data_IF_343158553790
#
_entry.id   IF_343158553790
#
_cell.length_a   1.000
_cell.length_b   1.000
_cell.length_c   1.000
_cell.angle_alpha   90.00
_cell.angle_beta   90.00
_cell.angle_gamma   90.00
#
_symmetry.space_group_name_H-M   'P 1'
#
loop_
_entity.id
_entity.type
_entity.pdbx_description
1 polymer ?
#
# COMPACT_ATOMS: atom_id res chain seq x y z
N UNK A 1 9.83 -6.05 -21.10
CA UNK A 1 10.26 -6.31 -22.90
C UNK A 1 10.35 -5.15 -24.19
N UNK A 2 11.22 -5.35 -24.79
CA UNK A 2 10.93 -4.01 -25.72
C UNK A 2 11.61 -4.61 -27.10
N UNK A 3 10.56 -4.71 -27.82
CA UNK A 3 11.45 -5.04 -29.22
C UNK A 3 10.69 -4.31 -30.62
N UNK A 4 11.79 -3.70 -31.51
CA UNK A 4 11.42 -2.27 -32.05
C UNK A 4 11.82 -3.17 -33.41
N UNK A 5 11.39 -2.67 -34.90
CA UNK A 5 11.70 -3.01 -36.05
C UNK A 5 10.71 -2.32 -36.84
N UNK A 6 12.32 -0.84 -37.38
CA UNK A 6 11.91 -0.19 -37.92
C UNK A 6 10.56 1.09 -37.10
N UNK A 7 8.89 1.32 -37.83
CA UNK A 7 8.17 1.59 -37.08
C UNK A 7 6.75 0.48 -36.62
N UNK A 8 7.49 -0.34 -36.63
CA UNK A 8 6.83 -1.43 -35.93
C UNK A 8 7.21 -2.17 -34.63
N UNK A 9 6.74 -2.58 -33.36
CA UNK A 9 7.41 -3.01 -32.58
C UNK A 9 6.44 -3.54 -31.65
N UNK A 10 6.61 -4.45 -30.82
CA UNK A 10 5.83 -5.33 -29.48
C UNK A 10 6.92 -5.20 -28.28
N UNK A 11 5.92 -4.95 -27.59
CA UNK A 11 5.99 -4.58 -26.03
C UNK A 11 5.22 -5.62 -24.59
N UNK A 12 5.98 -5.91 -23.58
CA UNK A 12 5.85 -6.45 -22.78
C UNK A 12 6.08 -5.65 -21.48
N UNK A 13 5.30 -5.52 -20.49
CA UNK A 13 5.19 -5.31 -19.00
C UNK A 13 4.00 -6.20 -17.56
N UNK A 14 4.97 -5.99 -16.74
CA UNK A 14 4.00 -6.58 -15.74
C UNK A 14 3.18 -5.51 -14.70
N UNK A 15 1.85 -5.85 -14.12
CA UNK A 15 1.47 -5.02 -13.46
C UNK A 15 1.01 -5.93 -12.08
N UNK A 16 1.69 -6.22 -11.19
CA UNK A 16 0.75 -7.25 -9.91
C UNK A 16 0.89 -8.40 -10.51
N UNK A 17 -0.13 -8.98 -10.61
CA UNK A 17 -0.81 -10.36 -10.60
C UNK A 17 -0.57 -10.23 -12.51
N UNK A 18 -0.43 -9.39 -13.26
CA UNK A 18 -1.26 -9.44 -14.70
C UNK A 18 0.34 -9.24 -15.91
N UNK A 19 -0.18 -9.03 -16.59
CA UNK A 19 1.06 -9.55 -17.72
C UNK A 19 0.33 -8.62 -18.93
N UNK A 20 1.05 -7.48 -19.42
CA UNK A 20 0.36 -6.62 -20.42
C UNK A 20 1.00 -6.60 -21.42
N UNK A 21 0.18 -7.48 -22.86
CA UNK A 21 1.71 -7.10 -23.93
C UNK A 21 0.53 -6.38 -24.90
N UNK A 22 1.53 -5.39 -25.71
CA UNK A 22 0.91 -4.81 -27.20
C UNK A 22 1.87 -4.89 -27.91
N UNK A 23 1.02 -4.02 -28.83
CA UNK A 23 2.03 -4.13 -30.48
C UNK A 23 1.91 -2.64 -30.87
N UNK A 24 2.20 -2.51 -32.15
CA UNK A 24 2.67 -1.02 -32.64
C UNK A 24 3.29 -1.03 -33.96
N UNK A 25 2.71 -0.37 -35.12
CA UNK A 25 3.06 -0.45 -36.14
C UNK A 25 2.52 1.25 -36.62
N UNK A 26 2.77 1.57 -38.09
CA UNK A 26 2.59 3.19 -38.40
C UNK A 26 1.32 4.17 -38.07
N UNK A 27 0.06 2.75 -38.28
CA UNK A 27 -1.58 3.05 -38.41
C UNK A 27 -2.00 3.15 -36.51
N UNK A 28 -1.26 1.89 -36.32
CA UNK A 28 -1.91 2.06 -34.42
C UNK A 28 -1.16 1.43 -33.46
N UNK A 29 -1.74 1.52 -32.24
CA UNK A 29 -1.33 0.56 -31.29
C UNK A 29 -2.35 0.22 -30.66
N UNK A 30 -1.87 -1.10 -29.84
CA UNK A 30 -2.82 -2.24 -29.24
C UNK A 30 -1.96 -2.64 -27.94
N UNK A 31 -2.56 -2.34 -26.67
CA UNK A 31 -2.31 -3.72 -25.53
C UNK A 31 -3.11 -4.09 -25.05
N UNK A 32 -2.97 -5.52 -24.91
CA UNK A 32 -4.19 -6.26 -24.12
C UNK A 32 -3.89 -6.85 -22.66
N UNK A 33 -4.23 -7.37 -22.13
CA UNK A 33 -3.86 -7.79 -20.74
C UNK A 33 -5.48 -9.01 -20.64
N UNK A 34 -4.68 -10.17 -20.33
CA UNK A 34 -6.12 -11.51 -19.75
C UNK A 34 -6.05 -11.64 -18.33
N UNK A 35 -7.28 -11.56 -17.88
CA UNK A 35 -7.99 -11.37 -16.58
C UNK A 35 -8.45 -12.84 -16.20
N UNK A 36 -9.02 -13.77 -17.33
CA UNK A 36 -9.40 -15.36 -16.72
C UNK A 36 -9.92 -15.74 -18.07
N UNK A 37 -10.18 -16.75 -17.86
CA UNK A 37 -10.37 -17.74 -19.24
C UNK A 37 -11.54 -18.04 -18.51
N UNK A 38 -12.37 -18.59 -19.26
CA UNK A 38 -14.16 -18.71 -19.15
C UNK A 38 -14.36 -19.77 -20.15
N UNK A 39 -14.29 -20.59 -19.77
CA UNK A 39 -14.46 -22.32 -20.96
C UNK A 39 -16.02 -21.77 -21.39
N UNK A 40 -16.65 -21.46 -20.69
CA UNK A 40 -18.62 -21.77 -21.02
C UNK A 40 -19.43 -19.98 -21.10
N UNK A 41 -19.61 -19.40 -21.60
CA UNK A 41 -20.15 -17.99 -21.68
C UNK A 41 -21.16 -18.40 -20.41
N UNK A 42 -20.83 -16.79 -19.53
CA UNK A 42 -21.81 -17.00 -18.40
C UNK A 42 -22.35 -15.57 -18.47
N UNK A 43 -23.37 -15.29 -18.60
CA UNK A 43 -24.39 -14.35 -18.89
C UNK A 43 -24.10 -13.92 -16.96
N UNK A 44 -24.22 -14.34 -16.52
CA UNK A 44 -23.52 -13.06 -15.27
C UNK A 44 -22.39 -12.04 -15.14
N UNK A 45 -21.44 -13.23 -15.78
CA UNK A 45 -20.13 -12.53 -15.92
C UNK A 45 -19.86 -11.32 -17.08
N UNK A 46 -21.17 -11.82 -18.05
CA UNK A 46 -20.84 -10.60 -19.00
C UNK A 46 -21.49 -9.31 -18.64
N UNK A 47 -22.76 -9.53 -17.95
CA UNK A 47 -23.03 -8.58 -17.35
C UNK A 47 -22.37 -7.93 -16.25
N UNK A 48 -22.07 -7.80 -15.35
CA UNK A 48 -20.49 -7.65 -14.95
C UNK A 48 -19.58 -6.80 -15.62
N UNK A 49 -19.16 -7.22 -16.60
CA UNK A 49 -18.56 -7.02 -17.47
C UNK A 49 -18.85 -5.28 -18.50
N UNK A 50 -19.89 -5.38 -18.86
CA UNK A 50 -20.69 -4.12 -18.80
C UNK A 50 -21.24 -3.56 -18.20
N UNK A 51 -21.25 -3.61 -16.81
CA UNK A 51 -21.43 -2.55 -15.52
C UNK A 51 -19.84 -1.93 -14.90
N UNK A 52 -18.72 -2.70 -15.28
CA UNK A 52 -17.72 -2.06 -15.35
C UNK A 52 -16.88 -1.42 -16.24
N UNK A 53 -17.20 -1.91 -17.29
CA UNK A 53 -16.99 -0.47 -18.59
C UNK A 53 -17.46 1.02 -17.84
N UNK A 54 -18.19 1.31 -17.87
CA UNK A 54 -18.86 2.35 -17.33
C UNK A 54 -17.85 3.15 -16.25
N UNK A 55 -16.90 2.22 -16.00
CA UNK A 55 -15.84 3.51 -14.50
C UNK A 55 -14.32 3.22 -15.87
N UNK A 56 -14.28 3.01 -16.83
CA UNK A 56 -13.67 3.00 -18.01
C UNK A 56 -13.12 4.61 -18.07
N UNK A 57 -11.87 5.45 -18.65
CA UNK A 57 -11.98 5.87 -20.04
C UNK A 57 -10.97 5.84 -20.90
N UNK A 58 -10.14 4.73 -20.92
CA UNK A 58 -9.14 4.36 -22.52
C UNK A 58 -9.61 3.21 -22.86
N UNK A 59 -9.83 2.23 -21.69
CA UNK A 59 -9.68 0.79 -22.28
C UNK A 59 -11.31 0.32 -21.69
N UNK A 60 -11.44 -1.13 -22.04
CA UNK A 60 -12.53 -1.72 -22.21
C UNK A 60 -12.11 -3.06 -21.91
N UNK A 61 -13.24 -3.94 -20.95
CA UNK A 61 -13.54 -5.18 -21.22
C UNK A 61 -14.12 -6.32 -22.68
N UNK A 62 -13.29 -6.90 -22.70
CA UNK A 62 -13.55 -7.24 -24.14
C UNK A 62 -13.63 -9.21 -24.09
N UNK A 63 -14.20 -9.69 -24.46
CA UNK A 63 -13.85 -11.63 -24.61
C UNK A 63 -13.38 -12.17 -26.13
N UNK A 64 -12.59 -12.76 -25.74
CA UNK A 64 -11.77 -13.04 -27.01
C UNK A 64 -12.06 -14.38 -27.23
N UNK A 65 -12.65 -15.19 -27.78
CA UNK A 65 -12.91 -16.92 -27.13
C UNK A 65 -13.27 -16.77 -26.48
N UNK A 66 -12.38 -17.64 -25.25
CA UNK A 66 -12.88 -17.89 -23.88
C UNK A 66 -11.87 -17.44 -23.50
N UNK A 67 -11.08 -16.05 -23.61
CA UNK A 67 -10.36 -15.55 -22.64
C UNK A 67 -11.48 -13.99 -22.22
N UNK A 68 -11.31 -13.89 -21.14
CA UNK A 68 -11.44 -12.34 -20.36
C UNK A 68 -10.91 -11.75 -20.59
N UNK A 69 -10.92 -10.30 -21.22
CA UNK A 69 -8.90 -9.52 -21.60
C UNK A 69 -9.73 -7.85 -21.32
N UNK A 70 -9.10 -7.21 -20.94
CA UNK A 70 -8.99 -6.17 -21.08
C UNK A 70 -7.85 -5.17 -22.45
N UNK A 71 -8.41 -4.42 -23.07
CA UNK A 71 -7.76 -3.51 -24.28
C UNK A 71 -7.57 -2.07 -24.48
N UNK A 72 -6.86 -1.38 -24.43
CA UNK A 72 -6.56 -0.40 -25.16
C UNK A 72 -6.00 -0.32 -26.34
N UNK A 73 -6.49 0.40 -26.90
CA UNK A 73 -6.26 1.08 -28.71
C UNK A 73 -5.94 2.36 -28.93
N UNK A 74 -5.65 2.83 -29.79
CA UNK A 74 -5.20 4.20 -30.34
C UNK A 74 -4.61 4.06 -31.41
N UNK A 75 -5.14 5.13 -32.30
CA UNK A 75 -4.56 5.28 -33.80
C UNK A 75 -3.45 6.15 -33.38
N UNK A 76 -2.60 6.43 -34.54
CA UNK A 76 -1.07 7.10 -34.12
C UNK A 76 -1.15 8.39 -33.97
N UNK A 77 -2.18 8.89 -34.94
CA UNK A 77 -2.35 10.29 -34.62
C UNK A 77 -2.90 11.34 -33.25
N UNK A 78 -3.80 9.91 -32.92
CA UNK A 78 -4.19 10.47 -31.11
C UNK A 78 -3.09 9.88 -30.19
N UNK A 79 -2.22 8.90 -30.11
CA UNK A 79 -1.18 8.50 -29.47
C UNK A 79 -0.34 9.31 -29.11
N UNK A 80 -1.26 10.74 -27.95
CA UNK A 80 -0.05 11.32 -27.67
C UNK A 80 0.65 10.52 -26.72
N UNK A 81 2.19 10.99 -25.89
CA UNK A 81 2.70 10.57 -24.82
C UNK A 81 1.94 10.44 -23.45
N UNK A 82 0.90 11.13 -23.10
CA UNK A 82 -0.16 11.40 -21.88
C UNK A 82 -1.19 10.48 -22.41
N UNK A 83 -1.84 10.39 -23.78
CA UNK A 83 -3.01 9.24 -24.03
C UNK A 83 -2.32 7.85 -23.53
N UNK A 84 -0.91 7.94 -24.14
CA UNK A 84 -0.69 6.33 -24.01
C UNK A 84 -0.19 6.04 -22.77
N UNK A 85 0.20 7.18 -21.61
CA UNK A 85 0.73 6.59 -20.61
C UNK A 85 -0.57 6.15 -19.55
N UNK A 86 -1.56 7.44 -19.58
CA UNK A 86 -2.70 6.72 -18.83
C UNK A 86 -3.82 5.70 -19.28
N UNK A 87 -4.01 5.86 -20.63
CA UNK A 87 -3.90 4.30 -21.24
C UNK A 87 -3.78 2.87 -20.61
N UNK A 88 -2.39 3.02 -21.01
CA UNK A 88 -1.40 1.63 -20.33
C UNK A 88 -1.63 1.21 -18.80
N UNK A 89 -1.39 2.70 -18.26
CA UNK A 89 -1.75 2.62 -16.94
C UNK A 89 -2.88 2.26 -16.13
N UNK A 90 -4.23 2.93 -16.89
CA UNK A 90 -5.48 2.23 -16.28
C UNK A 90 -5.91 0.83 -16.71
N UNK A 91 -5.60 0.53 -18.13
CA UNK A 91 -5.55 -1.12 -18.20
C UNK A 91 -4.51 -1.53 -17.28
N UNK A 92 -3.21 -1.77 -17.16
CA UNK A 92 -2.32 -2.38 -16.45
C UNK A 92 -3.21 -2.03 -14.91
N UNK A 93 -2.99 -1.12 -13.93
CA UNK A 93 -3.95 -1.35 -12.75
C UNK A 93 -5.14 -1.22 -12.30
N UNK A 94 -5.96 -1.38 -13.73
CA UNK A 94 -7.46 -2.02 -13.63
C UNK A 94 -7.18 -3.45 -13.29
N UNK A 95 -6.81 -4.28 -14.34
CA UNK A 95 -6.54 -5.18 -14.90
C UNK A 95 -6.30 -6.11 -14.08
N UNK A 96 -4.88 -5.44 -13.04
CA UNK A 96 -4.18 -6.05 -11.82
C UNK A 96 -5.32 -6.25 -11.00
N UNK A 97 -6.45 -5.54 -10.35
CA UNK A 97 -7.14 -4.90 -9.37
C UNK A 97 -8.11 -6.11 -9.74
N UNK A 98 -8.89 -6.42 -11.13
CA UNK A 98 -9.77 -7.00 -10.90
C UNK A 98 -9.82 -8.65 -10.82
N UNK A 99 -8.58 -8.90 -11.68
CA UNK A 99 -8.73 -10.32 -12.26
C UNK A 99 -9.06 -11.21 -11.23
N UNK A 100 -8.33 -11.57 -9.89
CA UNK A 100 -8.70 -12.01 -8.70
C UNK A 100 -9.77 -11.86 -8.14
N UNK A 101 -10.74 -10.78 -8.29
CA UNK A 101 -11.99 -10.51 -7.96
C UNK A 101 -12.60 -11.23 -8.49
N UNK A 102 -12.46 -11.00 -9.85
CA UNK A 102 -13.68 -12.06 -11.00
C UNK A 102 -13.90 -13.62 -10.98
N UNK A 103 -11.88 -13.99 -10.33
CA UNK A 103 -12.16 -15.40 -10.12
C UNK A 103 -12.65 -15.62 -8.60
N UNK A 104 -12.61 -15.16 -7.77
CA UNK A 104 -13.45 -15.29 -6.73
C UNK A 104 -14.87 -14.74 -6.93
N UNK A 105 -15.51 -13.94 -7.47
CA UNK A 105 -17.11 -13.77 -7.32
C UNK A 105 -17.18 -14.96 -8.50
N UNK A 106 -16.97 -15.20 -9.32
CA UNK A 106 -17.57 -16.51 -10.67
C UNK A 106 -16.63 -17.46 -10.56
N UNK A 107 -17.33 -18.72 -9.95
CA UNK A 107 -16.61 -19.66 -10.21
C UNK A 107 -16.00 -20.70 -11.35
N UNK A 108 -17.03 -20.38 -12.26
CA UNK A 108 -17.08 -20.33 -14.13
C UNK A 108 -15.78 -20.05 -14.47
N UNK A 109 -14.78 -18.93 -13.72
CA UNK A 109 -13.86 -18.28 -14.06
C UNK A 109 -12.52 -18.78 -13.84
N UNK A 110 -11.04 -19.05 -14.60
CA UNK A 110 -10.38 -19.88 -14.68
C UNK A 110 -9.37 -18.90 -14.08
N UNK A 111 -8.49 -18.75 -13.45
CA UNK A 111 -7.41 -18.35 -13.67
C UNK A 111 -5.98 -18.85 -14.50
N UNK A 112 -5.06 -17.46 -15.05
CA UNK A 112 -4.50 -17.78 -16.47
C UNK A 112 -3.50 -16.59 -16.21
N UNK A 113 -2.48 -16.45 -17.15
CA UNK A 113 -1.19 -15.93 -16.84
C UNK A 113 -0.38 -15.70 -15.56
N UNK A 114 -0.36 -16.12 -14.50
CA UNK A 114 0.40 -16.44 -13.10
C UNK A 114 1.59 -16.85 -12.94
N UNK A 115 2.36 -17.60 -14.17
CA UNK A 115 4.00 -17.92 -14.64
C UNK A 115 4.89 -17.03 -14.22
N UNK A 116 4.31 -15.56 -14.13
CA UNK A 116 5.74 -14.47 -13.50
C UNK A 116 5.22 -14.56 -11.68
N UNK A 117 4.61 -14.57 -11.44
CA UNK A 117 3.88 -14.62 -9.98
C UNK A 117 5.62 -15.76 -9.28
N UNK A 118 6.06 -15.16 -7.99
CA UNK A 118 6.81 -15.95 -7.14
C UNK A 118 6.35 -16.08 -5.85
N UNK A 119 6.27 -16.93 -5.74
CA UNK A 119 6.20 -17.71 -4.12
C UNK A 119 6.82 -17.19 -3.04
N UNK A 120 6.40 -17.18 -2.12
CA UNK A 120 7.26 -16.43 -1.04
C UNK A 120 7.32 -18.03 -0.03
N UNK A 121 8.50 -18.04 0.25
CA UNK A 121 8.79 -19.14 1.51
C UNK A 121 7.61 -19.46 2.50
N UNK A 122 7.35 -20.41 3.04
CA UNK A 122 6.43 -21.15 3.83
C UNK A 122 6.84 -20.18 5.16
N UNK A 123 7.98 -20.38 5.38
CA UNK A 123 8.45 -19.58 6.92
C UNK A 123 8.35 -18.41 6.44
N UNK A 124 8.41 -17.39 5.43
CA UNK A 124 7.93 -16.12 5.44
C UNK A 124 6.49 -15.98 5.97
N UNK A 125 5.33 -16.67 4.97
CA UNK A 125 3.91 -17.15 4.84
C UNK A 125 3.50 -17.21 6.40
N UNK A 126 4.28 -18.12 7.45
CA UNK A 126 4.17 -18.24 8.93
C UNK A 126 4.95 -17.07 9.82
N UNK A 127 5.97 -16.65 8.73
CA UNK A 127 6.22 -14.89 10.05
C UNK A 127 4.61 -14.40 9.82
N UNK A 128 4.56 -13.82 8.74
CA UNK A 128 3.81 -12.72 8.01
C UNK A 128 2.33 -13.16 8.86
N UNK A 129 1.96 -14.24 8.66
CA UNK A 129 0.40 -14.45 9.70
C UNK A 129 0.52 -14.62 10.88
N UNK A 130 1.56 -15.00 11.64
CA UNK A 130 1.58 -14.85 13.28
C UNK A 130 1.60 -13.05 13.21
N UNK A 131 2.43 -12.45 12.81
CA UNK A 131 2.58 -10.83 13.06
C UNK A 131 1.27 -10.44 12.48
N UNK A 132 0.32 -10.19 11.50
CA UNK A 132 -0.85 -10.36 11.24
C UNK A 132 -1.95 -10.29 12.44
N UNK A 133 -1.59 -11.70 12.93
CA UNK A 133 -2.98 -12.16 14.33
C UNK A 133 -2.39 -11.39 15.48
N UNK A 134 -1.18 -11.23 15.96
CA UNK A 134 -0.52 -10.59 17.11
C UNK A 134 -1.25 -8.80 16.76
N UNK A 135 -0.64 -8.14 15.43
CA UNK A 135 -1.53 -6.67 15.23
C UNK A 135 -2.70 -6.83 15.43
N UNK A 136 -3.26 -7.18 14.96
CA UNK A 136 -5.13 -7.06 15.18
C UNK A 136 -5.54 -7.45 16.36
N UNK A 137 -5.32 -8.54 16.87
CA UNK A 137 -5.48 -9.27 18.93
C UNK A 137 -4.85 -7.66 19.38
N UNK A 138 -3.40 -7.04 19.69
CA UNK A 138 -2.81 -6.31 20.62
C UNK A 138 -3.92 -4.70 19.91
N UNK A 139 -4.35 -4.73 18.76
CA UNK A 139 -4.83 -3.23 19.09
C UNK A 139 -6.39 -3.67 18.90
N UNK A 140 -6.99 -4.98 18.82
CA UNK A 140 -8.36 -4.73 19.42
C UNK A 140 -8.34 -4.62 21.08
N UNK A 141 -7.49 -5.63 21.41
CA UNK A 141 -7.57 -5.57 23.29
C UNK A 141 -7.11 -3.95 23.46
N UNK A 142 -6.41 -3.61 23.06
CA UNK A 142 -6.17 -1.84 23.56
C UNK A 142 -7.74 -1.24 23.63
N UNK A 143 -8.25 -1.27 22.29
CA UNK A 143 -9.63 -0.79 22.03
C UNK A 143 -10.10 -0.55 22.81
N UNK A 144 -10.42 -2.14 23.32
CA UNK A 144 -11.67 -2.57 24.39
C UNK A 144 -11.02 -2.25 25.88
N UNK A 145 -10.09 -2.01 26.04
CA UNK A 145 -9.69 -1.33 27.42
C UNK A 145 -9.93 0.29 27.51
N UNK A 146 -10.46 0.72 26.27
CA UNK A 146 -10.43 2.39 26.84
C UNK A 146 -12.00 2.60 26.02
N UNK A 147 -12.77 3.73 26.80
CA UNK A 147 -14.16 4.14 26.53
C UNK A 147 -13.93 4.92 25.17
N UNK A 148 -14.86 4.18 24.24
CA UNK A 148 -15.50 3.97 22.55
C UNK A 148 -15.72 5.22 22.45
N UNK A 149 -16.19 6.29 23.05
CA UNK A 149 -17.14 7.74 22.70
C UNK A 149 -16.09 8.82 23.20
N UNK A 150 -15.25 8.75 24.16
CA UNK A 150 -14.04 9.43 24.79
C UNK A 150 -13.14 9.25 23.70
N UNK A 151 -12.56 8.60 23.06
CA UNK A 151 -11.53 8.16 22.29
C UNK A 151 -12.00 7.95 20.96
N UNK A 152 -12.87 8.17 20.75
CA UNK A 152 -13.58 7.90 19.31
C UNK A 152 -11.85 8.24 18.13
N UNK A 153 -11.70 9.32 18.12
CA UNK A 153 -10.49 9.51 17.33
C UNK A 153 -9.53 8.85 17.60
N UNK A 154 -9.07 8.52 18.43
CA UNK A 154 -7.75 7.98 19.53
C UNK A 154 -7.90 6.41 18.48
N UNK A 155 -9.08 5.52 18.56
CA UNK A 155 -9.66 4.26 17.82
C UNK A 155 -9.24 4.57 16.27
N UNK A 156 -10.12 5.67 15.53
CA UNK A 156 -10.12 5.67 14.34
C UNK A 156 -8.26 5.48 13.78
N UNK A 157 -7.33 5.97 14.66
CA UNK A 157 -6.14 6.13 14.42
C UNK A 157 -5.59 5.03 14.59
N UNK A 158 -6.02 4.14 15.26
CA UNK A 158 -5.29 2.86 15.67
C UNK A 158 -5.69 1.54 14.65
N UNK A 159 -7.16 1.77 14.33
CA UNK A 159 -7.52 0.96 13.29
C UNK A 159 -6.69 1.69 11.77
N UNK A 160 -6.78 2.63 11.59
CA UNK A 160 -6.46 2.93 10.31
C UNK A 160 -4.19 2.35 10.33
N UNK A 161 -3.84 2.83 11.14
CA UNK A 161 -2.12 2.53 11.07
C UNK A 161 -1.86 0.91 10.94
N UNK A 162 -2.99 0.33 11.82
CA UNK A 162 -3.18 -1.17 11.49
C UNK A 162 -3.38 -1.61 9.81
N UNK A 163 -4.17 -0.46 9.47
CA UNK A 163 -4.54 -1.39 7.78
C UNK A 163 -3.11 -0.97 6.96
N UNK A 164 -2.59 0.36 7.29
CA UNK A 164 -1.35 0.66 6.53
C UNK A 164 -0.46 -0.23 6.89
N UNK A 165 -0.26 -0.31 8.38
CA UNK A 165 1.12 -1.55 8.50
C UNK A 165 0.56 -2.85 7.92
N UNK A 166 -0.22 -3.65 7.96
CA UNK A 166 -0.64 -4.88 7.32
C UNK A 166 -0.26 -5.01 5.93
N UNK A 167 -0.77 -3.77 5.00
CA UNK A 167 -0.55 -3.57 3.88
C UNK A 167 0.97 -3.39 3.02
N UNK A 168 1.90 -2.49 4.01
CA UNK A 168 3.12 -2.54 3.80
C UNK A 168 4.02 -3.50 4.47
N UNK A 169 3.27 -4.36 5.29
CA UNK A 169 4.52 -5.40 5.99
C UNK A 169 4.39 -6.73 5.07
N UNK A 170 3.13 -6.84 5.06
CA UNK A 170 2.64 -8.34 4.90
C UNK A 170 2.59 -7.97 3.32
N UNK A 171 2.33 -6.92 2.32
CA UNK A 171 1.80 -6.87 1.02
C UNK A 171 1.30 -7.52 0.34
N UNK A 172 -0.01 -8.07 1.35
CA UNK A 172 -1.05 -9.02 0.78
C UNK A 172 -1.78 -8.28 -0.72
N UNK A 173 -2.15 -9.60 -1.29
CA UNK A 173 -2.58 -9.35 -2.39
C UNK A 173 -4.28 -9.97 -3.09
N UNK A 174 -5.30 -9.66 -3.82
CA UNK A 174 -5.83 -9.81 -3.72
C UNK A 174 -7.34 -9.94 -3.25
N UNK A 175 -7.89 -10.28 -2.55
CA UNK A 175 -9.05 -10.32 -1.76
C UNK A 175 -8.77 -9.48 -0.48
N UNK A 176 -7.86 -9.83 0.34
CA UNK A 176 -7.40 -9.37 1.81
C UNK A 176 -6.70 -7.94 1.10
N UNK A 177 -6.38 -8.03 0.02
CA UNK A 177 -5.35 -5.95 0.07
C UNK A 177 -7.12 -5.41 -0.17
N UNK A 178 -8.18 -6.27 -1.05
CA UNK A 178 -8.90 -5.46 -1.08
C UNK A 178 -10.27 -5.35 0.29
N UNK A 179 -9.97 -6.26 1.07
CA UNK A 179 -10.74 -5.87 2.45
C UNK A 179 -10.30 -5.06 3.13
N UNK A 180 -8.78 -4.99 3.14
CA UNK A 180 -8.35 -3.74 3.96
C UNK A 180 -8.77 -2.13 3.59
N UNK A 181 -8.48 -2.16 1.92
CA UNK A 181 -8.75 -0.99 0.93
C UNK A 181 -10.45 -0.64 1.51
N UNK A 182 -11.53 -1.54 1.45
CA UNK A 182 -12.95 -1.11 1.90
C UNK A 182 -12.67 -0.91 3.24
N UNK A 183 -11.97 -1.80 4.28
CA UNK A 183 -12.09 -1.63 5.81
C UNK A 183 -11.30 0.11 5.92
N UNK A 184 -10.27 0.59 4.97
CA UNK A 184 -10.11 2.41 5.24
C UNK A 184 -11.17 3.32 4.49
N UNK A 185 -11.99 2.32 3.57
CA UNK A 185 -13.20 3.50 2.99
C UNK A 185 -14.19 3.94 3.95
N UNK A 186 -15.02 2.91 4.76
CA UNK A 186 -15.35 2.98 5.84
C UNK A 186 -15.39 4.60 6.65
N UNK A 187 -13.96 4.81 7.01
CA UNK A 187 -13.85 5.93 7.74
C UNK A 187 -14.00 7.19 6.77
N UNK A 188 -13.38 7.01 5.55
CA UNK A 188 -13.33 8.13 4.77
C UNK A 188 -14.18 8.53 3.90
N UNK A 189 -15.64 7.72 3.95
CA UNK A 189 -16.78 7.71 3.67
C UNK A 189 -17.52 8.75 4.28
N UNK A 190 -18.10 9.76 3.23
CA UNK A 190 -18.88 11.59 3.33
C UNK A 190 -20.35 11.17 3.80
N UNK A 191 -20.75 10.37 4.94
CA UNK A 191 -21.92 10.74 4.99
C UNK A 191 -21.93 10.85 6.71
N UNK A 192 -23.22 11.53 7.07
CA UNK A 192 -23.12 11.44 8.46
C UNK A 192 -23.54 10.79 9.57
N UNK A 193 -22.87 9.48 9.58
CA UNK A 193 -22.58 8.15 10.50
C UNK A 193 -21.44 8.87 11.61
N UNK A 194 -21.75 8.80 13.17
CA UNK A 194 -20.73 9.18 14.26
C UNK A 194 -19.31 8.13 13.85
N UNK A 195 -18.42 8.56 14.20
CA UNK A 195 -16.88 8.24 14.04
C UNK A 195 -17.20 6.79 14.89
N UNK A 196 -17.76 6.90 15.89
CA UNK A 196 -17.65 5.64 16.71
C UNK A 196 -18.59 4.51 16.43
N UNK A 197 -19.71 4.61 15.32
CA UNK A 197 -20.17 3.48 13.94
C UNK A 197 -19.20 3.04 13.61
N UNK A 198 -18.37 3.83 12.63
CA UNK A 198 -17.32 3.26 11.38
C UNK A 198 -16.54 2.98 12.13
N UNK A 199 -15.67 3.03 13.74
CA UNK A 199 -15.11 2.14 13.88
C UNK A 199 -15.51 0.97 14.72
N UNK A 200 -16.99 1.10 14.71
CA UNK A 200 -17.67 -0.23 15.36
C UNK A 200 -17.21 -1.03 13.81
N UNK A 201 -17.82 -0.72 12.76
CA UNK A 201 -17.80 -1.34 11.75
C UNK A 201 -16.36 -1.91 11.04
N UNK A 202 -15.33 -0.96 11.37
CA UNK A 202 -13.97 -1.34 10.81
C UNK A 202 -13.12 -2.22 11.88
N UNK A 203 -14.21 -2.22 13.01
CA UNK A 203 -13.68 -3.69 14.13
C UNK A 203 -13.80 -4.78 13.39
N UNK A 204 -15.36 -4.81 13.48
CA UNK A 204 -16.05 -5.90 12.67
C UNK A 204 -15.00 -6.80 11.42
N UNK A 205 -14.68 -5.45 10.49
CA UNK A 205 -13.90 -6.65 9.42
C UNK A 205 -12.60 -6.96 10.25
N UNK A 206 -11.90 -6.22 11.02
CA UNK A 206 -10.69 -7.07 11.08
C UNK A 206 -11.15 -8.21 12.34
N UNK A 207 -12.15 -8.27 12.89
CA UNK A 207 -12.72 -9.89 13.58
C UNK A 207 -12.62 -10.91 12.67
N UNK A 208 -13.58 -10.22 11.55
CA UNK A 208 -13.56 -11.44 10.05
C UNK A 208 -12.25 -11.36 9.55
N UNK A 209 -11.55 -10.71 9.65
CA UNK A 209 -9.75 -10.73 9.03
C UNK A 209 -9.03 -11.80 10.06
N UNK A 210 -9.12 -12.16 11.10
CA UNK A 210 -8.35 -12.64 12.08
C UNK A 210 -9.22 -14.10 12.30
N UNK A 211 -10.40 -14.18 11.93
CA UNK A 211 -10.40 -15.78 11.72
C UNK A 211 -10.62 -16.61 10.17
N UNK A 212 -9.80 -15.55 9.49
CA UNK A 212 -9.68 -16.35 8.12
C UNK A 212 -8.67 -17.90 8.56
N UNK A 213 -8.43 -18.53 7.99
CA UNK A 213 -7.59 -19.83 7.66
C UNK A 213 -6.13 -19.26 7.40
N UNK A 214 -5.36 -20.28 7.70
CA UNK A 214 -4.12 -19.73 7.50
C UNK A 214 -3.67 -20.30 5.75
N UNK A 215 -4.25 -20.87 5.60
CA UNK A 215 -4.38 -21.77 3.75
C UNK A 215 -4.86 -20.37 3.48
N UNK A 216 -6.32 -19.44 3.84
CA UNK A 216 -6.70 -18.29 3.18
C UNK A 216 -5.60 -17.57 2.71
N UNK A 217 -5.17 -17.06 3.99
CA UNK A 217 -4.23 -15.68 4.31
C UNK A 217 -2.81 -16.04 3.24
N UNK A 218 -2.59 -17.33 3.48
CA UNK A 218 -1.05 -17.66 2.71
C UNK A 218 -1.49 -17.48 1.25
N UNK A 219 -2.78 -17.80 0.53
CA UNK A 219 -2.98 -17.73 -0.40
C UNK A 219 -3.14 -16.46 -1.47
N UNK A 220 -2.72 -15.05 -0.07
CA UNK A 220 -3.10 -13.58 -0.92
C UNK A 220 -1.52 -13.21 -0.58
N UNK A 221 -0.65 -14.60 0.00
CA UNK A 221 0.98 -13.78 -0.25
C UNK A 221 1.88 -14.35 -0.98
N UNK A 222 1.84 -13.48 -2.08
CA UNK A 222 2.84 -13.64 -2.61
C UNK A 222 3.60 -12.34 -3.62
N UNK A 223 4.97 -12.53 -4.53
CA UNK A 223 5.93 -11.34 -5.03
C UNK A 223 5.33 -11.09 -6.34
N UNK A 224 5.20 -10.50 -6.41
CA UNK A 224 4.38 -9.51 -7.86
C UNK A 224 5.36 -8.41 -8.37
N UNK A 225 5.26 -7.79 -9.57
CA UNK A 225 5.94 -6.59 -10.11
C UNK A 225 4.86 -5.93 -10.86
N UNK A 226 5.75 -4.46 -10.30
CA UNK A 226 4.65 -2.96 -10.88
C UNK A 226 5.96 -2.18 -11.55
N UNK A 227 4.73 -1.90 -12.59
CA UNK A 227 5.54 -0.45 -13.69
C UNK A 227 4.73 0.81 -13.35
N UNK A 228 3.66 0.53 -13.07
CA UNK A 228 3.05 2.07 -12.66
C UNK A 228 2.67 1.75 -11.33
N UNK A 229 2.91 3.35 -10.55
CA UNK A 229 2.01 3.62 -9.84
C UNK A 229 0.52 3.77 -9.26
N UNK A 230 -0.09 3.05 -8.19
CA UNK A 230 -1.48 2.97 -8.66
C UNK A 230 -1.48 5.04 -7.88
N UNK A 231 -1.37 5.12 -6.94
CA UNK A 231 -1.56 6.23 -6.29
C UNK A 231 -0.41 7.89 -7.05
N UNK A 232 -1.30 8.26 -7.08
CA UNK A 232 -0.62 10.08 -7.95
C UNK A 232 0.32 10.65 -6.92
N UNK A 233 1.49 11.17 -7.22
CA UNK A 233 2.80 11.61 -6.83
C UNK A 233 1.73 13.07 -6.11
N UNK A 234 2.28 13.20 -4.55
CA UNK A 234 1.65 14.67 -3.94
C UNK A 234 2.80 15.60 -4.01
N UNK A 235 2.68 16.58 -3.65
CA UNK A 235 3.74 17.96 -3.19
C UNK A 235 4.13 17.64 -1.88
N UNK A 236 5.43 17.81 -1.57
CA UNK A 236 5.99 17.74 -0.29
C UNK A 236 4.76 18.16 1.26
N UNK A 237 4.34 19.58 0.72
CA UNK A 237 3.22 20.17 1.53
C UNK A 237 1.97 19.32 2.24
N UNK A 238 1.14 18.75 1.35
CA UNK A 238 0.55 17.51 1.45
C UNK A 238 0.58 16.16 2.67
N UNK A 239 2.01 16.14 2.66
CA UNK A 239 2.48 15.31 3.33
C UNK A 239 2.90 15.77 4.83
N UNK A 240 3.30 17.01 4.19
CA UNK A 240 3.40 17.91 6.14
C UNK A 240 2.47 18.13 6.26
N UNK A 241 1.30 18.30 5.16
CA UNK A 241 -0.24 18.80 6.41
C UNK A 241 -0.73 17.42 7.46
N UNK A 242 -0.34 16.56 6.40
CA UNK A 242 -0.59 14.89 7.26
C UNK A 242 -0.08 14.71 8.28
N UNK A 243 1.36 14.83 8.32
CA UNK A 243 2.04 14.35 9.80
C UNK A 243 2.04 15.88 10.56
N UNK A 244 1.76 17.16 10.51
CA UNK A 244 1.37 17.96 11.24
C UNK A 244 0.21 17.44 12.09
N UNK A 245 -1.20 17.56 11.35
CA UNK A 245 -2.43 17.38 11.84
C UNK A 245 -2.08 15.94 12.98
N UNK A 246 -1.81 14.60 12.17
CA UNK A 246 -1.03 13.66 13.78
C UNK A 246 -0.53 14.24 14.77
N UNK A 247 0.44 15.32 14.80
CA UNK A 247 1.65 15.47 15.69
C UNK A 247 0.82 16.70 16.11
N UNK A 248 -0.32 17.43 16.13
CA UNK A 248 -1.18 17.76 17.19
C UNK A 248 -1.80 17.27 18.10
N UNK A 249 -2.00 15.81 17.55
CA UNK A 249 -3.36 15.28 18.59
C UNK A 249 -2.65 14.09 19.08
N UNK A 250 -1.46 13.85 19.00
CA UNK A 250 -0.26 12.76 20.05
C UNK A 250 -0.24 13.50 21.30
N UNK A 251 0.24 14.29 21.50
CA UNK A 251 0.67 14.86 22.57
C UNK A 251 -0.68 14.52 24.05
N UNK A 252 -1.45 14.92 23.85
CA UNK A 252 -2.52 14.42 24.85
C UNK A 252 -2.52 13.07 25.28
N UNK A 253 -2.12 12.36 24.53
CA UNK A 253 -2.27 10.84 24.42
C UNK A 253 -1.26 10.44 25.30
N UNK A 254 0.01 11.19 24.80
CA UNK A 254 1.50 10.76 25.26
C UNK A 254 1.52 11.47 26.79
N UNK A 255 0.74 12.90 27.08
CA UNK A 255 0.51 13.31 28.56
C UNK A 255 -0.61 12.71 29.67
N UNK A 256 -0.74 12.08 28.86
CA UNK A 256 -2.49 11.33 30.02
C UNK A 256 -1.94 9.70 30.06
N UNK A 257 -0.67 9.22 29.64
CA UNK A 257 -0.11 7.97 29.77
C UNK A 257 -0.56 7.05 28.39
N UNK A 258 -1.19 7.41 27.55
CA UNK A 258 -1.63 6.35 26.38
C UNK A 258 -0.42 6.49 25.30
N UNK A 259 0.31 5.68 25.56
CA UNK A 259 1.48 5.84 24.94
C UNK A 259 0.96 4.31 23.89
N UNK A 260 0.66 3.64 23.49
CA UNK A 260 0.43 2.48 22.20
C UNK A 260 -0.57 3.51 21.87
N UNK A 261 -1.59 4.29 22.02
CA UNK A 261 -2.43 5.36 21.26
C UNK A 261 -1.21 6.42 20.97
N UNK A 262 -0.57 6.37 21.46
CA UNK A 262 0.32 7.90 20.66
C UNK A 262 1.62 7.50 19.73
N UNK A 263 1.77 6.36 19.84
CA UNK A 263 2.36 5.81 18.52
C UNK A 263 1.82 5.78 17.39
N UNK A 264 0.67 4.94 17.75
CA UNK A 264 -0.59 4.77 16.29
C UNK A 264 -0.53 6.11 15.78
N UNK A 265 -0.90 7.28 16.64
CA UNK A 265 -1.37 8.47 15.96
C UNK A 265 -0.10 9.32 15.55
N UNK A 266 0.91 8.90 16.19
CA UNK A 266 2.09 9.39 15.05
C UNK A 266 2.28 8.32 13.79
N UNK A 267 2.55 7.12 13.73
CA UNK A 267 2.21 6.34 13.08
C UNK A 267 1.44 6.74 11.44
N UNK A 268 0.34 6.49 12.20
CA UNK A 268 -0.81 7.25 11.18
C UNK A 268 -0.41 8.03 10.35
N UNK A 269 0.30 8.88 11.02
CA UNK A 269 0.61 10.35 10.36
C UNK A 269 1.81 10.32 8.83
N UNK A 270 2.59 9.50 9.27
CA UNK A 270 3.64 8.97 8.38
C UNK A 270 3.23 7.47 7.39
N UNK A 271 2.32 6.96 7.65
CA UNK A 271 1.85 5.62 7.50
C UNK A 271 0.89 6.14 5.93
N UNK A 272 -0.13 6.86 6.94
CA UNK A 272 -1.04 7.46 5.73
C UNK A 272 -0.67 8.18 4.56
N UNK A 273 0.96 8.83 4.75
CA UNK A 273 1.07 9.48 3.71
C UNK A 273 1.51 8.20 2.25
N UNK A 274 2.16 7.57 2.73
CA UNK A 274 2.75 6.10 2.22
C UNK A 274 1.46 5.20 1.67
N UNK A 275 0.15 5.29 2.10
CA UNK A 275 -0.67 4.29 1.67
C UNK A 275 -1.11 5.04 0.34
N UNK A 276 -1.62 6.52 1.17
CA UNK A 276 -2.12 7.09 0.13
C UNK A 276 -1.65 8.05 -1.30
N UNK A 277 -0.30 8.29 -1.14
CA UNK A 277 0.29 9.19 -1.79
C UNK A 277 1.62 7.99 -2.71
N UNK A 278 2.36 8.92 -3.48
CA UNK A 278 3.58 8.26 -3.99
C UNK A 278 4.66 8.94 -3.13
N UNK A 279 5.39 8.73 -2.33
CA UNK A 279 6.30 9.36 -1.65
C UNK A 279 7.13 9.57 -2.56
N UNK A 280 8.11 11.03 -2.72
CA UNK A 280 9.17 11.10 -3.06
C UNK A 280 10.41 9.52 -2.03
N UNK A 281 11.51 9.30 -3.18
CA UNK A 281 12.13 8.06 -2.53
C UNK A 281 13.14 8.16 -1.67
N UNK A 282 13.71 9.54 -1.17
CA UNK A 282 13.85 9.80 0.16
C UNK A 282 12.89 9.75 1.58
N UNK A 283 11.78 10.22 1.00
CA UNK A 283 10.62 9.84 2.24
C UNK A 283 10.38 8.84 2.25
N UNK A 284 10.20 7.90 0.85
CA UNK A 284 10.04 6.48 0.96
C UNK A 284 11.40 6.01 1.93
N UNK A 285 12.46 6.26 1.97
CA UNK A 285 13.23 5.54 2.61
C UNK A 285 13.57 5.82 4.10
N UNK A 286 12.91 7.17 4.69
CA UNK A 286 13.25 7.26 5.87
C UNK A 286 11.57 6.37 6.64
N UNK A 287 10.82 6.63 5.58
CA UNK A 287 9.49 5.34 6.11
C UNK A 287 9.94 4.27 6.42
N UNK A 288 10.45 3.84 5.32
CA UNK A 288 10.75 2.34 6.05
C UNK A 288 12.30 2.14 6.90
N UNK A 289 12.64 3.25 7.28
CA UNK A 289 13.83 3.38 8.37
C UNK A 289 13.03 3.33 9.77
N UNK A 290 11.69 4.11 9.88
CA UNK A 290 10.52 4.53 10.78
C UNK A 290 10.34 2.95 10.93
N UNK A 291 9.86 2.22 10.56
CA UNK A 291 9.31 1.31 10.20
C UNK A 291 9.98 0.19 11.02
N UNK A 292 11.07 0.39 10.56
CA UNK A 292 11.88 -1.39 10.40
C UNK A 292 12.84 -0.77 12.24
N UNK A 293 12.59 0.93 12.99
CA UNK A 293 12.54 0.76 14.46
C UNK A 293 11.67 0.30 14.86
N UNK A 294 10.56 0.77 14.58
CA UNK A 294 8.80 0.48 15.39
C UNK A 294 8.74 -1.07 14.98
N UNK A 295 8.92 -1.89 14.40
CA UNK A 295 8.94 -3.41 13.97
C UNK A 295 9.62 -4.52 14.36
N UNK A 296 11.28 -3.92 14.83
CA UNK A 296 12.24 -4.67 14.78
C UNK A 296 11.73 -6.42 15.19
N UNK A 297 11.25 -6.74 15.42
CA UNK A 297 11.09 -8.31 16.11
C UNK A 297 10.34 -8.69 14.71
N UNK A 298 9.63 -8.28 14.46
CA UNK A 298 9.32 -8.52 12.60
C UNK A 298 10.20 -8.77 12.02
N UNK A 299 10.77 -7.88 11.91
CA UNK A 299 12.17 -7.99 10.84
C UNK A 299 13.46 -8.69 11.44
N UNK A 300 13.57 -9.18 12.52
CA UNK A 300 14.46 -10.47 13.37
C UNK A 300 14.05 -11.42 12.49
N UNK A 301 12.39 -11.50 13.06
CA UNK A 301 11.71 -13.29 12.41
C UNK A 301 12.15 -13.30 11.25
N UNK A 302 11.72 -12.30 10.23
CA UNK A 302 12.35 -12.04 8.57
C UNK A 302 13.59 -12.34 8.38
N UNK A 303 14.77 -12.38 9.49
CA UNK A 303 15.86 -12.60 9.27
C UNK A 303 17.22 -11.81 9.38
N UNK A 304 16.30 -10.41 9.25
CA UNK A 304 17.52 -9.26 9.47
C UNK A 304 18.00 -9.26 10.81
N UNK A 305 19.07 -8.83 10.33
CA UNK A 305 20.24 -9.08 11.82
C UNK A 305 20.44 -7.71 12.19
N UNK A 306 20.65 -6.51 11.34
CA UNK A 306 20.17 -4.64 12.11
C UNK A 306 19.20 -4.90 12.74
N UNK A 307 18.83 -4.38 14.09
CA UNK A 307 17.93 -4.11 14.80
C UNK A 307 18.27 -2.73 16.19
N UNK A 308 17.61 -1.88 15.12
CA UNK A 308 17.49 -0.67 15.73
C UNK A 308 17.05 0.03 17.30
N UNK A 309 15.69 -0.72 17.51
CA UNK A 309 15.13 -0.53 18.61
C UNK A 309 14.60 -2.31 19.37
N UNK A 310 15.34 -2.40 20.52
CA UNK A 310 14.85 -3.69 21.31
C UNK A 310 13.74 -3.47 22.56
N UNK A 311 12.62 -4.22 21.71
CA UNK A 311 11.28 -3.86 22.42
C UNK A 311 10.96 -4.22 23.46
N UNK A 312 12.26 -5.33 23.92
CA UNK A 312 11.73 -5.90 25.33
C UNK A 312 12.78 -5.01 26.32
N UNK A 313 13.96 -4.77 25.80
CA UNK A 313 14.52 -4.04 27.12
C UNK A 313 14.29 -2.13 27.07
N UNK A 314 13.86 -1.77 26.05
CA UNK A 314 13.39 -0.25 25.27
C UNK A 314 14.58 0.48 25.61
N UNK A 315 15.55 -0.01 24.46
CA UNK A 315 16.57 0.32 24.27
C UNK A 315 16.46 0.75 22.92
N UNK A 316 17.64 2.12 22.16
CA UNK A 316 17.49 2.33 20.79
C UNK A 316 19.04 1.64 20.72
N UNK A 317 19.82 1.48 19.31
CA UNK A 317 20.72 1.64 18.93
C UNK A 317 20.90 3.03 17.92
N UNK A 318 20.90 3.72 18.89
CA UNK A 318 21.28 5.17 18.41
C UNK A 318 22.21 5.44 17.35
N UNK A 319 23.46 4.84 17.23
CA UNK A 319 24.39 5.54 16.55
C UNK A 319 24.35 4.09 15.37
N UNK A 320 23.74 2.96 15.30
CA UNK A 320 22.75 2.46 13.88
C UNK A 320 22.30 3.56 13.16
N UNK A 321 20.95 3.82 13.75
CA UNK A 321 19.78 4.91 13.80
C UNK A 321 20.77 6.02 12.44
N UNK A 322 21.53 6.70 13.50
CA UNK A 322 21.85 7.90 13.03
C UNK A 322 22.61 7.65 11.54
N UNK A 323 23.91 6.66 11.66
CA UNK A 323 24.26 6.25 10.68
C UNK A 323 23.40 6.14 9.73
N UNK A 324 22.30 5.11 9.83
CA UNK A 324 21.42 5.28 8.30
C UNK A 324 20.67 5.94 8.27
N UNK A 325 20.40 7.56 9.03
CA UNK A 325 19.75 8.66 8.19
C UNK A 325 20.67 9.04 7.68
N UNK A 326 22.08 9.32 8.16
CA UNK A 326 23.25 10.22 7.32
C UNK A 326 23.49 9.27 6.03
N UNK A 327 23.06 8.22 5.39
CA UNK A 327 23.29 7.41 4.81
C UNK A 327 22.28 7.73 3.49
N UNK A 328 21.04 7.66 4.11
CA UNK A 328 20.05 7.83 3.09
C UNK A 328 19.87 9.46 2.79
N UNK A 329 20.41 10.35 3.46
CA UNK A 329 20.66 11.70 2.93
C UNK A 329 21.78 12.04 1.95
N UNK A 330 23.00 11.35 2.31
CA UNK A 330 24.16 11.27 1.10
C UNK A 330 23.08 10.36 -0.07
N UNK A 331 23.13 9.42 -0.14
CA UNK A 331 22.06 8.72 -1.21
C UNK A 331 21.29 9.44 -1.89
N UNK A 332 20.53 10.72 -1.58
CA UNK A 332 19.91 11.57 -2.39
C UNK A 332 20.40 12.81 -2.03
N UNK A 333 21.23 13.17 -1.46
CA UNK A 333 21.94 14.44 -1.54
C UNK A 333 21.70 15.36 -3.33
N UNK A 334 22.36 14.07 -4.24
CA UNK A 334 22.14 15.20 -5.12
C UNK A 334 21.03 15.50 -5.51
N UNK A 335 19.85 14.67 -5.81
CA UNK A 335 18.28 15.01 -6.24
C UNK A 335 17.31 15.68 -4.85
N UNK A 336 18.14 16.01 -3.67
CA UNK A 336 17.41 16.91 -2.74
C UNK A 336 18.90 17.33 -1.95
N UNK A 337 19.07 18.29 -2.74
CA UNK A 337 20.56 18.81 -2.13
C UNK A 337 20.34 19.84 -0.70
N UNK A 338 18.83 20.14 -0.63
CA UNK A 338 18.59 20.63 0.62
C UNK A 338 17.89 20.23 1.59
N UNK A 339 17.78 19.16 1.82
CA UNK A 339 17.40 18.19 2.45
C UNK A 339 18.10 17.92 3.78
N UNK A 340 18.02 18.51 5.36
CA UNK A 340 18.80 18.20 6.20
C UNK A 340 18.11 17.46 7.57
N UNK A 341 17.74 16.42 7.39
CA UNK A 341 17.51 16.05 8.82
C UNK A 341 18.81 16.01 9.85
N UNK A 342 17.70 16.93 10.76
CA UNK A 342 18.84 16.98 11.63
C UNK A 342 18.65 16.22 13.27
N UNK A 343 19.52 14.85 13.16
CA UNK A 343 19.84 13.87 13.96
C UNK A 343 19.63 14.04 15.29
N UNK A 344 20.70 15.70 15.51
CA UNK A 344 20.33 16.00 17.25
C UNK A 344 19.19 16.24 17.71
N UNK A 345 17.98 16.15 16.95
CA UNK A 345 16.57 16.86 17.28
C UNK A 345 16.00 15.54 17.99
N UNK A 346 16.28 13.94 17.50
CA UNK A 346 15.91 13.33 17.65
C UNK A 346 16.19 12.25 19.39
N UNK A 347 15.13 12.00 19.83
CA UNK A 347 14.51 11.77 21.52
C UNK A 347 14.98 10.34 21.80
N UNK A 348 16.05 10.03 22.16
CA UNK A 348 15.98 8.26 22.15
C UNK A 348 15.83 7.83 23.63
N UNK A 349 15.14 8.67 24.23
CA UNK A 349 14.61 8.27 25.87
C UNK A 349 13.37 7.38 26.19
N UNK A 350 12.55 7.23 24.93
CA UNK A 350 11.15 6.56 24.89
C UNK A 350 10.60 6.38 23.61
N UNK A 351 10.08 5.60 22.72
CA UNK A 351 9.46 5.01 21.75
C UNK A 351 8.85 6.29 20.97
N UNK A 352 7.66 6.57 21.82
CA UNK A 352 6.87 7.81 21.91
C UNK A 352 7.41 9.02 21.78
N UNK A 353 8.47 9.99 22.62
CA UNK A 353 8.82 11.16 22.21
C UNK A 353 10.42 10.64 20.66
N UNK A 354 11.06 9.28 20.64
CA UNK A 354 11.20 9.34 19.54
C UNK A 354 10.50 9.48 18.08
N UNK A 355 9.62 8.77 18.20
CA UNK A 355 8.49 8.69 16.95
C UNK A 355 8.34 9.96 16.61
N UNK A 356 7.70 10.83 17.42
CA UNK A 356 7.32 12.06 17.36
C UNK A 356 8.35 13.15 16.72
N UNK A 357 9.50 12.69 18.01
CA UNK A 357 11.10 13.82 17.06
C UNK A 357 11.02 13.39 15.73
N UNK A 358 11.18 11.99 15.49
CA UNK A 358 11.63 11.73 14.10
C UNK A 358 10.79 11.96 12.80
N UNK A 359 9.00 12.43 12.94
CA UNK A 359 8.38 12.45 11.94
C UNK A 359 8.56 13.99 12.50
N UNK A 360 8.96 14.68 13.41
CA UNK A 360 8.73 16.38 12.93
C UNK A 360 10.01 16.50 12.03
N UNK A 361 11.16 15.52 11.89
CA UNK A 361 11.78 16.49 11.43
C UNK A 361 11.82 15.85 9.80
N UNK A 362 10.82 14.72 9.34
CA UNK A 362 10.29 14.77 8.14
C UNK A 362 9.05 15.47 7.88
N UNK A 363 7.91 16.35 8.53
CA UNK A 363 7.27 17.64 8.72
C UNK A 363 8.11 18.78 8.41
N UNK A 364 9.62 19.20 8.70
CA UNK A 364 10.57 19.90 8.52
C UNK A 364 11.32 19.57 7.64
N UNK A 365 11.60 18.99 6.59
CA UNK A 365 12.47 18.52 5.82
C UNK A 365 12.51 19.30 4.49
N UNK A 366 13.87 20.16 4.37
CA UNK A 366 13.80 20.89 3.30
C UNK A 366 13.66 20.48 1.87
N UNK A 367 12.67 20.30 1.00
CA UNK A 367 12.98 19.03 -0.37
C UNK A 367 13.19 19.75 -1.58
N UNK A 368 13.32 21.31 -1.11
CA UNK A 368 13.76 22.04 -2.25
C UNK A 368 12.10 22.70 -2.94
N UNK A 369 12.55 23.96 -3.63
CA UNK A 369 11.20 24.43 -4.22
C UNK A 369 10.51 23.84 -5.18
N UNK A 370 10.94 22.59 -5.69
CA UNK A 370 9.96 21.88 -6.62
C UNK A 370 9.53 20.46 -6.56
N UNK A 371 9.53 20.65 -5.06
CA UNK A 371 9.27 18.99 -4.40
C UNK A 371 8.07 18.83 -3.48
#
# INVERSE_FOLDING_TARGET
VYNRNGAEGQFEFYQGSKIIRGKFNNEDLQAEVTLARMPQPSVPVMRRLLEMNFSLYYSRYALDNDRLCMRFDSDMEGATPSKLYYGLKELSTKADKQDDLLVQEFAVLEKIDSEHIREIPLAEKEIKYTYLQKWVKETLDTIASVDADKFSGGISYMLLSLIYRIDYLLCPEGKLLSELEKTAAIYFTKDERPVVEKNGDMMEEFKRIQVKSKEEIFSYLFRSKYTFAIVAPQPHKAITDSIHAANQNMPWFRDNGYSFIANQVTEYGFSYCQYSYSLPRILTDFFHLYIRINYGDYFRALGFKEVYYDSVKGTFNSDAIINKIKKIQDLWKEKYPASDFKVQNLRFDNLVNFNQTFVTEIEYLNMGPNH
#
